data_IF_844610419744
#
_entry.id   IF_844610419744
#
_cell.length_a   1.000
_cell.length_b   1.000
_cell.length_c   1.000
_cell.angle_alpha   90.00
_cell.angle_beta   90.00
_cell.angle_gamma   90.00
#
_symmetry.space_group_name_H-M   'P 1'
#
loop_
_entity.id
_entity.type
_entity.pdbx_description
1 polymer ?
#
# COMPACT_ATOMS: atom_id res chain seq x y z
N UNK A 1 -10.87 16.35 -16.15
CA UNK A 1 -10.32 14.83 -16.18
C UNK A 1 -8.62 14.96 -16.35
N UNK A 2 -8.09 14.29 -15.43
CA UNK A 2 -6.28 13.94 -15.76
C UNK A 2 -6.25 12.96 -16.78
N UNK A 3 -5.47 13.25 -18.14
CA UNK A 3 -4.62 12.26 -18.98
C UNK A 3 -3.56 11.80 -18.84
N UNK A 4 -2.68 11.00 -19.52
CA UNK A 4 -1.67 10.34 -19.40
C UNK A 4 -1.50 9.32 -20.30
N UNK A 5 -0.42 9.90 -21.20
CA UNK A 5 0.06 8.99 -22.45
C UNK A 5 1.04 8.19 -21.96
N UNK A 6 0.50 7.12 -22.70
CA UNK A 6 1.53 5.80 -21.69
C UNK A 6 2.64 5.78 -23.06
N UNK A 7 3.77 4.93 -22.38
CA UNK A 7 5.00 4.48 -23.31
C UNK A 7 4.21 2.99 -24.76
N UNK A 8 4.31 3.07 -25.40
CA UNK A 8 3.87 1.91 -26.23
C UNK A 8 3.96 0.51 -25.50
N UNK A 9 5.39 0.59 -24.29
CA UNK A 9 5.81 -0.70 -24.04
C UNK A 9 4.35 -0.64 -22.43
N UNK A 10 3.80 0.44 -22.04
CA UNK A 10 3.24 0.52 -21.07
C UNK A 10 2.01 -0.01 -21.32
N UNK A 11 1.11 0.40 -22.49
CA UNK A 11 0.26 0.67 -23.26
C UNK A 11 -0.47 -0.68 -23.62
N UNK A 12 0.89 -1.68 -23.93
CA UNK A 12 0.86 -2.82 -24.34
C UNK A 12 0.73 -3.93 -22.96
N UNK A 13 1.12 -3.47 -22.30
CA UNK A 13 1.35 -4.43 -20.93
C UNK A 13 -0.04 -3.96 -20.27
N UNK A 14 -0.57 -2.65 -20.36
CA UNK A 14 -1.95 -2.41 -20.03
C UNK A 14 -3.24 -3.35 -21.09
N UNK A 15 -2.77 -3.52 -22.17
CA UNK A 15 -3.60 -4.06 -22.64
C UNK A 15 -4.08 -5.39 -22.31
N UNK A 16 -2.87 -5.85 -22.60
CA UNK A 16 -2.51 -7.45 -22.09
C UNK A 16 -2.92 -7.80 -20.45
N UNK A 17 -3.07 -7.21 -19.51
CA UNK A 17 -3.56 -6.81 -18.36
C UNK A 17 -4.88 -6.80 -17.95
N UNK A 18 -6.04 -5.67 -18.43
CA UNK A 18 -7.10 -5.43 -18.60
C UNK A 18 -8.01 -5.99 -19.99
N UNK A 19 -7.36 -6.11 -21.12
CA UNK A 19 -7.90 -6.18 -22.45
C UNK A 19 -8.75 -5.52 -22.91
N UNK A 20 -9.68 -5.32 -23.28
CA UNK A 20 -10.73 -4.19 -24.21
C UNK A 20 -11.98 -4.29 -22.59
N UNK A 21 -11.48 -3.90 -22.08
CA UNK A 21 -12.36 -3.29 -20.65
C UNK A 21 -12.65 -2.30 -20.40
N UNK A 22 -13.95 -1.52 -20.35
CA UNK A 22 -14.34 -0.44 -20.91
C UNK A 22 -13.76 0.74 -19.39
N UNK A 23 -14.08 -0.02 -18.28
CA UNK A 23 -13.72 0.71 -16.66
C UNK A 23 -12.84 -0.70 -16.07
N UNK A 24 -12.55 0.07 -15.54
CA UNK A 24 -11.14 -0.26 -14.89
C UNK A 24 -11.20 0.18 -13.16
N UNK A 25 -11.43 -0.05 -12.40
CA UNK A 25 -11.48 0.22 -11.08
C UNK A 25 -9.83 0.97 -10.74
N UNK A 26 -10.27 2.28 -9.45
CA UNK A 26 -9.03 2.89 -9.56
C UNK A 26 -7.69 1.79 -9.02
N UNK A 27 -8.79 0.92 -8.14
CA UNK A 27 -7.77 0.06 -7.26
C UNK A 27 -6.79 -1.06 -8.18
N UNK A 28 -7.36 -1.44 -9.32
CA UNK A 28 -7.11 -2.72 -10.25
C UNK A 28 -6.09 -1.45 -10.96
N UNK A 29 -6.04 -0.62 -11.08
CA UNK A 29 -5.35 0.49 -12.34
C UNK A 29 -3.99 0.87 -11.43
N UNK A 30 -3.99 1.04 -9.85
CA UNK A 30 -3.01 1.43 -8.86
C UNK A 30 -1.75 0.15 -8.22
N UNK A 31 -3.14 -1.23 -8.68
CA UNK A 31 -2.14 -2.64 -8.75
C UNK A 31 -1.09 -2.76 -9.69
N UNK A 32 -1.71 -3.09 -10.84
CA UNK A 32 -0.82 -2.49 -11.86
C UNK A 32 0.30 -1.45 -12.04
N UNK A 33 -0.06 -0.43 -11.75
CA UNK A 33 0.93 0.40 -12.15
C UNK A 33 2.22 0.39 -11.12
N UNK A 34 1.71 -0.24 -9.50
CA UNK A 34 2.36 -0.62 -8.98
C UNK A 34 3.33 -1.71 -8.81
N UNK A 35 2.63 -3.10 -9.40
CA UNK A 35 2.90 -3.88 -8.25
C UNK A 35 2.90 -5.13 -9.74
N UNK A 36 2.65 -4.37 -11.13
CA UNK A 36 2.82 -5.68 -11.90
C UNK A 36 4.69 -6.14 -12.40
N UNK A 37 4.13 -7.29 -12.33
CA UNK A 37 5.78 -8.03 -12.48
C UNK A 37 6.71 -7.62 -13.27
N UNK A 38 6.68 -7.05 -14.42
CA UNK A 38 7.30 -6.72 -15.30
C UNK A 38 7.86 -5.15 -15.07
N UNK A 39 6.61 -4.21 -15.12
CA UNK A 39 6.65 -2.70 -15.29
C UNK A 39 6.16 -1.93 -14.12
N UNK A 40 5.78 -2.49 -13.30
CA UNK A 40 5.28 -1.76 -11.50
C UNK A 40 6.47 -1.53 -11.01
N UNK A 41 5.80 -0.23 -10.33
CA UNK A 41 6.88 0.61 -9.95
C UNK A 41 7.76 0.17 -8.80
N UNK A 42 6.87 -0.71 -7.86
CA UNK A 42 7.90 -1.46 -7.09
C UNK A 42 8.69 -2.76 -7.57
N UNK A 43 8.57 -3.09 -8.08
CA UNK A 43 8.99 -4.14 -9.41
C UNK A 43 10.41 -4.38 -9.82
N UNK A 44 10.23 -2.71 -9.99
CA UNK A 44 11.97 -2.55 -10.41
C UNK A 44 13.10 -2.41 -9.43
N UNK A 45 14.52 -2.88 -10.00
CA UNK A 45 15.35 -2.80 -8.46
C UNK A 45 15.77 -1.56 -8.90
N UNK A 46 15.12 -0.35 -8.11
CA UNK A 46 16.27 1.00 -8.41
C UNK A 46 16.34 1.25 -6.65
N UNK A 47 17.01 2.79 -6.56
CA UNK A 47 17.07 3.44 -4.95
C UNK A 47 15.56 4.07 -5.61
N UNK A 48 14.84 4.29 -4.49
CA UNK A 48 13.68 4.70 -4.16
C UNK A 48 13.50 6.09 -3.41
N UNK A 49 14.85 4.89 -2.02
CA UNK A 49 14.38 6.45 -1.00
C UNK A 49 15.49 6.44 -0.57
N UNK A 50 16.24 8.19 -0.35
CA UNK A 50 17.32 8.52 0.16
C UNK A 50 17.70 9.78 -0.11
N UNK A 51 18.78 10.65 0.31
CA UNK A 51 19.37 11.95 0.29
C UNK A 51 19.87 12.36 -0.91
N UNK A 52 20.04 11.36 -2.13
CA UNK A 52 20.31 11.30 -3.39
C UNK A 52 19.44 11.99 -4.50
N UNK A 53 19.84 13.05 -5.16
CA UNK A 53 18.95 13.42 -6.25
C UNK A 53 18.41 12.55 -7.23
N UNK A 54 18.53 11.06 -7.39
CA UNK A 54 18.33 10.31 -7.68
C UNK A 54 17.12 9.46 -7.44
N UNK A 55 17.03 9.67 -6.15
CA UNK A 55 16.08 9.16 -5.13
C UNK A 55 14.59 9.54 -5.15
N UNK A 56 13.23 8.59 -5.37
CA UNK A 56 12.04 9.37 -5.81
C UNK A 56 11.42 10.30 -4.34
N UNK A 57 11.49 9.38 -3.40
CA UNK A 57 11.46 10.01 -1.80
C UNK A 57 12.82 9.99 -0.90
N UNK A 58 12.42 11.09 0.22
CA UNK A 58 12.91 10.93 1.48
C UNK A 58 12.45 10.65 2.49
N UNK A 59 12.31 9.43 3.26
CA UNK A 59 11.71 8.84 4.18
C UNK A 59 12.53 9.02 5.67
N UNK A 60 12.09 8.45 6.93
CA UNK A 60 12.37 8.08 8.05
C UNK A 60 13.42 7.18 7.87
N UNK A 61 13.72 6.25 7.40
CA UNK A 61 14.80 5.12 6.77
C UNK A 61 15.86 5.94 6.80
N UNK A 62 15.34 7.53 6.17
CA UNK A 62 17.25 7.98 5.64
C UNK A 62 17.33 8.69 6.49
N UNK A 63 17.12 8.32 7.60
CA UNK A 63 17.90 8.77 8.97
C UNK A 63 19.03 8.08 9.64
N UNK A 64 19.50 6.56 8.85
CA UNK A 64 20.39 6.16 8.96
C UNK A 64 20.60 4.94 10.35
N UNK A 65 21.46 5.88 11.37
CA UNK A 65 21.65 5.12 12.57
C UNK A 65 20.90 5.25 13.79
N UNK A 66 20.46 6.53 13.56
CA UNK A 66 19.34 7.23 15.17
C UNK A 66 18.02 6.33 15.14
N UNK A 67 17.63 6.23 13.57
CA UNK A 67 16.18 5.50 13.62
C UNK A 67 15.81 4.21 14.13
N UNK A 68 16.61 3.55 13.61
CA UNK A 68 17.02 1.87 14.17
C UNK A 68 16.83 1.78 15.71
N UNK A 69 17.77 2.54 16.26
CA UNK A 69 18.05 2.45 17.48
C UNK A 69 16.66 4.00 18.34
N UNK A 70 16.16 4.01 17.68
CA UNK A 70 14.95 4.63 18.27
C UNK A 70 13.53 3.11 18.44
N UNK A 71 13.94 2.87 17.03
CA UNK A 71 12.70 1.64 16.61
C UNK A 71 12.60 0.26 18.20
N UNK A 72 14.68 -0.21 18.19
CA UNK A 72 14.82 -1.03 18.73
C UNK A 72 14.65 -0.68 20.41
N UNK A 73 14.77 0.85 21.40
CA UNK A 73 14.54 1.30 22.15
C UNK A 73 13.10 1.39 22.53
N UNK A 74 11.93 1.64 21.89
CA UNK A 74 10.74 1.73 21.51
C UNK A 74 9.91 0.24 22.21
N UNK A 75 10.48 -0.42 21.22
CA UNK A 75 9.97 -2.26 20.99
C UNK A 75 10.22 -2.76 22.04
N UNK A 76 11.69 -2.78 22.88
CA UNK A 76 12.57 -2.86 23.99
C UNK A 76 11.74 -2.65 25.07
N UNK A 77 11.16 -1.28 25.27
CA UNK A 77 10.48 -0.98 26.45
C UNK A 77 8.88 -1.18 26.25
N UNK A 78 8.18 -1.65 25.05
CA UNK A 78 6.61 -2.05 25.09
C UNK A 78 6.71 -3.39 25.60
N UNK A 79 7.97 -4.22 24.91
CA UNK A 79 7.68 -5.83 25.30
C UNK A 79 7.78 -6.12 26.89
N UNK A 80 8.41 -4.75 28.02
CA UNK A 80 8.43 -5.09 29.57
C UNK A 80 6.97 -5.58 30.23
N UNK A 81 7.19 -6.21 30.82
CA UNK A 81 8.62 -7.47 31.67
C UNK A 81 9.24 -8.28 30.46
N UNK A 82 8.43 -8.57 29.06
CA UNK A 82 9.07 -9.84 28.56
C UNK A 82 10.20 -9.21 28.39
N UNK A 83 11.25 -10.69 27.48
CA UNK A 83 12.80 -10.19 27.03
C UNK A 83 12.69 -10.12 25.75
N UNK A 84 13.03 -9.05 25.03
CA UNK A 84 13.55 -9.01 22.94
C UNK A 84 13.63 -10.01 22.57
N UNK A 85 14.36 -11.13 23.33
CA UNK A 85 15.28 -11.99 23.22
C UNK A 85 14.26 -13.05 22.40
N UNK A 86 12.86 -13.29 23.29
CA UNK A 86 12.16 -14.23 22.64
C UNK A 86 11.08 -13.71 21.92
N UNK A 87 11.25 -12.26 21.02
CA UNK A 87 10.77 -12.33 19.98
C UNK A 87 10.96 -11.97 18.45
N UNK A 88 11.20 -12.53 17.43
CA UNK A 88 11.47 -12.10 15.89
C UNK A 88 10.92 -10.50 15.32
N UNK A 89 11.94 -9.89 15.18
CA UNK A 89 11.37 -8.63 14.43
C UNK A 89 11.34 -8.94 13.03
N UNK A 90 10.19 -8.18 12.15
CA UNK A 90 9.83 -8.60 11.37
C UNK A 90 8.99 -7.61 10.39
N UNK A 91 9.75 -6.85 9.54
CA UNK A 91 10.43 -5.52 8.74
C UNK A 91 9.31 -5.84 7.27
N UNK A 92 7.88 -5.22 7.74
CA UNK A 92 7.37 -5.25 6.06
C UNK A 92 6.98 -4.04 5.37
N UNK A 93 7.43 -4.53 4.14
CA UNK A 93 7.31 -3.41 3.05
C UNK A 93 9.10 -2.64 3.02
N UNK A 94 10.26 -3.45 3.21
CA UNK A 94 11.00 -2.66 3.13
C UNK A 94 11.91 -2.74 2.02
N UNK A 95 13.10 -1.26 1.53
CA UNK A 95 13.38 -1.23 0.59
C UNK A 95 13.89 -2.16 0.34
N UNK A 96 14.23 -2.90 -1.75
CA UNK A 96 14.86 -3.88 -2.26
C UNK A 96 16.18 -3.98 -1.46
N UNK A 97 17.12 -2.57 -1.54
CA UNK A 97 18.26 -3.06 -1.11
C UNK A 97 19.07 -2.81 0.43
N UNK A 98 17.71 -2.70 1.09
CA UNK A 98 18.08 -2.27 2.99
C UNK A 98 17.19 -2.87 3.48
N UNK A 99 17.55 -3.03 4.86
CA UNK A 99 15.76 -3.01 6.27
C UNK A 99 16.64 -2.26 7.00
N UNK A 100 15.87 -2.21 8.05
CA UNK A 100 15.97 -1.36 8.91
C UNK A 100 17.13 -1.66 9.87
N UNK A 101 17.02 -3.00 10.38
CA UNK A 101 17.98 -3.61 11.05
C UNK A 101 19.15 -4.01 10.39
N UNK A 102 19.53 -4.02 9.16
CA UNK A 102 20.70 -4.73 8.43
C UNK A 102 22.11 -4.35 9.13
N UNK A 103 22.75 -3.41 9.73
CA UNK A 103 23.52 -3.60 10.09
C UNK A 103 23.86 -2.79 11.80
N UNK A 104 22.62 -2.71 12.08
CA UNK A 104 22.11 -2.24 13.65
C UNK A 104 22.12 -3.40 14.78
N UNK A 105 23.30 -3.43 16.01
CA UNK A 105 22.70 -4.06 17.24
C UNK A 105 20.87 -4.26 17.63
N UNK A 106 20.75 -5.41 17.69
CA UNK A 106 19.35 -5.35 18.06
C UNK A 106 19.46 -6.47 19.19
N UNK A 107 18.70 -6.48 20.38
CA UNK A 107 18.44 -7.75 21.04
C UNK A 107 17.29 -9.25 20.79
N UNK A 108 16.55 -8.72 19.36
CA UNK A 108 15.21 -10.01 19.18
C UNK A 108 16.55 -11.53 18.17
N UNK A 109 15.32 -12.22 18.98
CA UNK A 109 16.20 -13.56 18.52
C UNK A 109 16.49 -13.73 16.81
N UNK A 110 15.50 -12.69 15.80
CA UNK A 110 15.82 -12.74 14.95
C UNK A 110 16.03 -12.01 14.00
N UNK A 111 15.74 -11.26 12.46
CA UNK A 111 15.19 -10.65 11.74
C UNK A 111 14.60 -11.00 10.51
N UNK A 112 13.16 -10.66 10.37
CA UNK A 112 13.49 -11.39 8.96
C UNK A 112 12.50 -9.83 8.19
N UNK A 113 12.83 -10.14 6.77
CA UNK A 113 12.56 -8.81 5.88
C UNK A 113 11.66 -9.52 4.55
N UNK A 114 10.49 -8.93 5.00
CA UNK A 114 9.55 -8.92 3.69
C UNK A 114 9.26 -7.88 2.64
N UNK A 115 9.15 -8.04 1.43
CA UNK A 115 9.28 -7.17 0.96
C UNK A 115 7.73 -6.91 0.24
N UNK A 116 7.82 -5.15 -0.35
CA UNK A 116 5.74 -4.90 -0.87
C UNK A 116 6.15 -6.61 -1.72
N UNK A 117 4.98 -6.63 -2.05
CA UNK A 117 4.45 -7.99 -2.96
C UNK A 117 4.37 -9.43 -2.69
N UNK A 118 5.53 -9.33 -1.41
CA UNK A 118 5.92 -10.75 -0.79
C UNK A 118 4.91 -11.27 0.02
N UNK A 119 4.48 -12.13 -0.17
CA UNK A 119 3.88 -13.02 0.77
C UNK A 119 3.83 -12.96 2.63
N UNK A 120 3.07 -12.40 3.17
CA UNK A 120 3.43 -12.00 4.97
C UNK A 120 3.46 -13.27 5.56
N UNK A 121 4.54 -13.64 5.98
CA UNK A 121 4.54 -14.93 7.24
C UNK A 121 5.27 -14.09 8.35
N UNK A 122 4.16 -14.18 9.51
CA UNK A 122 4.68 -13.83 10.51
C UNK A 122 5.22 -14.96 11.51
N UNK A 123 5.88 -14.75 12.47
CA UNK A 123 6.35 -16.04 13.12
C UNK A 123 5.67 -15.37 14.57
N UNK A 124 5.27 -16.91 15.52
CA UNK A 124 4.61 -17.14 16.43
C UNK A 124 4.80 -15.83 17.91
N UNK A 125 5.81 -15.20 17.71
CA UNK A 125 6.19 -14.25 18.72
C UNK A 125 7.17 -13.21 17.60
N UNK A 126 6.34 -11.90 16.91
CA UNK A 126 6.97 -11.18 16.50
C UNK A 126 6.81 -9.72 16.91
N UNK A 127 7.80 -8.73 16.27
CA UNK A 127 7.64 -7.61 16.30
C UNK A 127 7.07 -7.09 15.28
N UNK A 128 6.13 -6.71 14.67
CA UNK A 128 5.86 -6.24 13.02
C UNK A 128 6.04 -4.97 12.98
N UNK A 129 6.92 -4.42 11.86
CA UNK A 129 7.30 -3.08 12.35
C UNK A 129 6.79 -3.09 10.34
N UNK A 130 6.33 -1.58 9.85
CA UNK A 130 6.08 -1.24 8.55
C UNK A 130 6.15 0.41 8.69
N UNK A 131 7.37 0.53 7.59
CA UNK A 131 7.02 2.23 7.30
C UNK A 131 6.70 2.07 5.87
N UNK A 132 5.53 3.25 5.65
CA UNK A 132 5.40 3.28 4.17
C UNK A 132 4.59 2.42 3.43
N UNK A 133 4.18 1.30 4.24
CA UNK A 133 3.08 -0.04 3.72
C UNK A 133 1.62 0.23 3.19
N UNK A 134 1.36 0.73 4.05
CA UNK A 134 -0.20 0.89 4.05
C UNK A 134 -0.75 1.60 3.02
N UNK A 135 0.40 3.01 2.80
CA UNK A 135 0.04 3.92 1.93
C UNK A 135 0.51 3.61 0.75
N UNK A 136 1.19 2.58 0.82
CA UNK A 136 1.65 1.74 -1.02
C UNK A 136 0.51 0.81 -1.37
N UNK A 137 -0.48 0.70 -0.73
CA UNK A 137 -1.73 -0.42 -0.79
C UNK A 137 -2.95 0.21 -1.41
N UNK A 138 -2.99 -0.62 -2.59
CA UNK A 138 -4.12 0.20 -3.81
C UNK A 138 -5.36 0.81 -3.01
N UNK A 139 -6.12 1.53 -3.26
CA UNK A 139 -7.86 2.22 -2.77
C UNK A 139 -8.29 2.32 -4.33
N UNK A 140 -9.83 2.37 -3.20
CA UNK A 140 -10.64 2.69 -4.25
C UNK A 140 -11.49 4.30 -3.84
N UNK A 141 -11.56 4.84 -5.17
CA UNK A 141 -12.00 6.02 -5.11
C UNK A 141 -13.30 5.68 -5.74
N UNK A 142 -13.99 7.19 -4.85
CA UNK A 142 -15.64 7.39 -4.61
C UNK A 142 -15.76 8.78 -4.78
N UNK A 143 -16.81 9.51 -5.63
CA UNK A 143 -17.49 10.77 -5.63
C UNK A 143 -18.80 10.45 -5.71
N UNK A 144 -19.66 12.01 -4.45
CA UNK A 144 -20.54 11.72 -4.60
C UNK A 144 -21.51 12.93 -5.29
N UNK A 145 -22.41 12.05 -6.40
CA UNK A 145 -23.04 12.69 -6.84
C UNK A 145 -24.26 13.30 -6.43
N UNK A 146 -24.59 14.28 -6.10
CA UNK A 146 -25.99 15.25 -5.78
C UNK A 146 -27.03 14.69 -7.01
N UNK A 147 -27.19 15.06 -7.83
CA UNK A 147 -28.22 14.91 -9.12
C UNK A 147 -28.55 13.15 -8.78
N UNK A 148 -27.72 12.39 -8.91
CA UNK A 148 -27.81 10.52 -8.42
C UNK A 148 -28.27 10.46 -7.28
N UNK A 149 -27.96 11.42 -6.34
CA UNK A 149 -28.44 10.89 -4.71
C UNK A 149 -27.29 9.88 -4.19
N UNK A 150 -26.40 9.52 -5.10
CA UNK A 150 -25.87 8.15 -4.78
C UNK A 150 -23.85 8.44 -4.74
N UNK A 151 -23.24 7.69 -4.46
CA UNK A 151 -21.66 7.84 -4.52
C UNK A 151 -21.83 6.70 -5.70
N UNK A 152 -20.56 6.90 -7.14
CA UNK A 152 -20.11 6.84 -8.11
C UNK A 152 -18.63 6.29 -7.92
N UNK A 153 -18.03 5.01 -8.43
CA UNK A 153 -16.66 4.93 -8.67
C UNK A 153 -16.06 5.45 -9.62
N UNK A 154 -14.93 5.64 -9.10
CA UNK A 154 -13.48 6.39 -9.92
C UNK A 154 -12.97 5.07 -10.72
N UNK A 155 -12.28 5.07 -12.12
CA UNK A 155 -11.85 3.78 -12.47
C UNK A 155 -10.99 4.93 -13.63
N UNK A 156 -10.29 4.37 -14.42
CA UNK A 156 -9.81 4.59 -15.55
C UNK A 156 -9.92 3.73 -16.97
N UNK A 157 -10.37 4.22 -18.16
CA UNK A 157 -10.21 3.52 -19.51
C UNK A 157 -9.24 3.56 -20.58
N UNK A 158 -8.87 3.11 -20.77
CA UNK A 158 -7.64 3.31 -22.35
C UNK A 158 -7.97 3.55 -23.92
N UNK A 159 -7.82 5.21 -24.23
CA UNK A 159 -7.98 5.43 -25.68
C UNK A 159 -6.89 5.31 -26.11
N UNK A 160 -6.92 4.54 -27.43
CA UNK A 160 -4.95 4.61 -27.74
C UNK A 160 -3.95 4.33 -26.96
N UNK A 161 -3.00 5.20 -26.48
CA UNK A 161 -1.91 5.24 -25.72
C UNK A 161 -1.87 6.02 -24.38
N UNK A 162 -3.62 6.99 -24.74
CA UNK A 162 -4.05 7.51 -23.41
C UNK A 162 -5.15 6.84 -22.58
N UNK A 163 -4.29 6.99 -20.91
CA UNK A 163 -5.38 6.56 -20.56
C UNK A 163 -6.10 7.47 -19.74
N UNK A 164 -7.24 7.59 -19.75
CA UNK A 164 -8.62 8.49 -19.14
C UNK A 164 -8.75 8.27 -17.71
N UNK A 165 -9.32 9.31 -16.62
CA UNK A 165 -9.85 9.08 -15.36
C UNK A 165 -11.18 9.04 -15.57
N UNK A 166 -12.07 8.31 -15.64
CA UNK A 166 -13.57 8.39 -15.88
C UNK A 166 -14.44 8.05 -14.49
N UNK A 167 -15.32 8.09 -14.49
CA UNK A 167 -16.49 7.74 -13.11
C UNK A 167 -17.63 6.81 -13.83
N UNK A 168 -17.76 5.47 -12.99
CA UNK A 168 -18.88 4.60 -13.57
C UNK A 168 -19.89 4.98 -13.34
N UNK A 169 -20.90 4.75 -14.17
CA UNK A 169 -22.08 5.34 -14.61
C UNK A 169 -23.17 4.24 -13.90
N UNK A 170 -22.67 2.91 -13.45
CA UNK A 170 -23.13 2.49 -12.10
C UNK A 170 -23.20 2.80 -10.96
N UNK A 171 -24.36 3.23 -9.64
CA UNK A 171 -24.14 3.40 -8.52
C UNK A 171 -23.55 2.45 -7.94
N UNK A 172 -23.22 3.06 -6.78
CA UNK A 172 -22.40 1.88 -5.67
C UNK A 172 -23.98 1.44 -4.82
N UNK A 173 -23.62 -0.05 -4.83
CA UNK A 173 -24.37 -0.61 -4.34
C UNK A 173 -24.72 -0.22 -2.77
N UNK A 174 -26.16 -0.35 -1.93
CA UNK A 174 -26.08 -0.45 -1.04
C UNK A 174 -25.82 -0.75 0.20
N UNK A 175 -25.79 -2.41 -0.48
CA UNK A 175 -24.84 -3.27 0.42
C UNK A 175 -23.77 -3.64 0.54
N UNK A 176 -22.82 -2.69 0.14
CA UNK A 176 -21.48 -1.81 0.49
C UNK A 176 -20.78 -2.25 1.48
N UNK A 177 -21.89 -1.38 2.65
CA UNK A 177 -21.10 -0.98 3.69
C UNK A 177 -20.20 -0.37 4.43
N UNK A 178 -20.07 1.02 3.20
CA UNK A 178 -19.00 1.64 3.17
C UNK A 178 -19.12 2.88 4.28
N UNK A 179 -18.13 3.21 5.29
CA UNK A 179 -18.78 4.05 6.40
C UNK A 179 -19.37 5.34 5.74
N UNK A 180 -18.54 5.67 4.10
CA UNK A 180 -19.21 7.04 4.05
C UNK A 180 -20.14 7.28 2.97
N UNK A 181 -20.90 5.95 2.92
CA UNK A 181 -22.41 6.00 2.33
C UNK A 181 -23.41 6.54 3.15
N UNK A 182 -23.30 7.01 4.50
CA UNK A 182 -24.20 7.26 5.16
C UNK A 182 -24.25 9.06 4.96
N UNK A 183 -23.30 9.19 4.43
CA UNK A 183 -23.06 11.01 4.44
C UNK A 183 -23.46 11.57 2.84
N UNK A 184 -24.64 11.50 2.87
CA UNK A 184 -25.76 11.22 1.72
C UNK A 184 -25.95 13.40 1.65
N UNK A 185 -25.07 14.19 2.11
CA UNK A 185 -25.36 15.47 2.02
C UNK A 185 -24.59 16.35 2.05
N UNK A 186 -23.19 15.37 1.23
CA UNK A 186 -22.01 16.39 0.63
C UNK A 186 -22.39 17.18 -0.76
N UNK A 187 -21.42 17.65 -0.96
CA UNK A 187 -21.28 17.90 -2.42
C UNK A 187 -20.95 17.09 -3.10
N UNK A 188 -21.24 17.38 -4.77
CA UNK A 188 -20.77 16.68 -6.08
C UNK A 188 -19.19 16.80 -5.98
N UNK A 189 -18.53 17.69 -5.49
CA UNK A 189 -16.52 17.20 -5.54
C UNK A 189 -16.58 16.73 -4.23
N UNK A 190 -16.97 16.09 -3.40
CA UNK A 190 -16.64 15.28 -2.39
C UNK A 190 -15.95 14.21 -2.67
N UNK A 191 -14.43 13.76 -2.88
CA UNK A 191 -14.08 12.67 -3.21
C UNK A 191 -13.44 11.66 -1.97
N UNK A 192 -13.45 10.51 -1.80
CA UNK A 192 -13.27 9.42 -1.41
C UNK A 192 -12.07 8.95 -1.24
N UNK A 193 -10.76 8.92 -1.05
CA UNK A 193 -9.78 7.64 -1.16
C UNK A 193 -10.27 6.60 -0.14
N UNK A 194 -10.95 4.91 -0.33
CA UNK A 194 -11.12 4.12 0.33
C UNK A 194 -10.27 3.41 0.62
N UNK A 195 -9.06 3.40 1.41
CA UNK A 195 -8.05 2.18 1.78
C UNK A 195 -8.22 0.73 1.77
N UNK A 196 -9.07 0.16 0.64
CA UNK A 196 -9.83 -1.20 0.72
C UNK A 196 -8.70 -1.99 1.42
N UNK A 197 -7.57 -1.56 0.28
CA UNK A 197 -6.39 -3.07 0.80
C UNK A 197 -5.36 -3.19 1.97
N UNK A 198 -5.53 -1.70 2.12
CA UNK A 198 -4.52 -1.27 3.65
C UNK A 198 -6.11 -2.01 4.61
N UNK A 199 -7.03 -1.95 4.82
CA UNK A 199 -8.06 -2.51 5.57
C UNK A 199 -7.80 -3.98 6.05
N UNK A 200 -8.28 -4.74 4.39
CA UNK A 200 -7.88 -5.80 4.31
C UNK A 200 -6.66 -6.25 4.68
N UNK A 201 -5.35 -5.90 4.76
CA UNK A 201 -3.97 -6.42 4.94
C UNK A 201 -3.67 -6.16 6.61
N UNK A 202 -3.92 -5.60 7.13
CA UNK A 202 -4.60 -5.04 8.45
C UNK A 202 -5.18 -6.16 8.86
N UNK A 203 -6.34 -6.28 8.71
CA UNK A 203 -7.45 -6.95 9.38
C UNK A 203 -7.18 -8.27 8.90
N UNK A 204 -5.96 -9.07 8.10
CA UNK A 204 -5.29 -10.29 7.90
C UNK A 204 -4.34 -10.33 8.78
N UNK A 205 -3.57 -9.40 9.26
CA UNK A 205 -2.81 -9.26 10.00
C UNK A 205 -2.93 -9.31 11.34
N UNK A 206 -4.32 -8.62 11.72
CA UNK A 206 -4.44 -9.01 13.29
C UNK A 206 -5.42 -9.93 13.50
N UNK A 207 -6.51 -10.50 12.22
CA UNK A 207 -7.28 -11.74 12.62
C UNK A 207 -6.63 -12.69 12.98
N UNK A 208 -5.27 -13.26 12.59
CA UNK A 208 -4.24 -14.14 12.67
C UNK A 208 -4.21 -14.48 13.91
N UNK A 209 -4.79 -15.67 14.59
CA UNK A 209 -4.43 -16.23 15.90
C UNK A 209 -2.89 -16.94 16.00
N UNK A 210 -2.23 -17.03 14.75
CA UNK A 210 -1.09 -17.86 14.59
C UNK A 210 0.29 -16.99 15.24
N UNK A 211 0.06 -15.68 15.65
CA UNK A 211 1.28 -15.09 16.17
C UNK A 211 0.90 -14.00 17.52
N UNK A 212 1.64 -13.36 18.17
CA UNK A 212 1.26 -12.65 19.68
C UNK A 212 2.79 -12.17 19.09
N UNK A 213 2.47 -10.82 19.88
CA UNK A 213 3.12 -9.33 19.77
C UNK A 213 2.97 -7.77 19.79
N UNK A 214 3.66 -7.19 19.04
CA UNK A 214 3.33 -5.97 18.53
C UNK A 214 3.31 -5.82 17.22
N UNK A 215 2.50 -4.62 16.67
CA UNK A 215 2.31 -4.40 16.05
C UNK A 215 2.18 -2.58 15.80
#
# INVERSE_FOLDING_TARGET
MQTTILSEELATSFVNRFKDVPFIPTDEYIDWALYDPKIGYYRQQRQRVGKSSKADFYTSSSFSEIWPTLIVECCTQLLFPDSPANYDFVEIAAEPSSSLLQDSPHPFSSNHVIRLGEKIDIPNKAIVYSNEWLDALPFKRYSYSSERNTWLEHGVTLQGQTIMEIISDDPLEESSNLPFQKYRHLTNRYIVDWPSKALEALSNLMSSNEWEGLF
#
